data_IF_635198319426
#
_entry.id   IF_635198319426
#
_cell.length_a   1.000
_cell.length_b   1.000
_cell.length_c   1.000
_cell.angle_alpha   90.00
_cell.angle_beta   90.00
_cell.angle_gamma   90.00
#
_symmetry.space_group_name_H-M   'P 1'
#
loop_
_entity.id
_entity.type
_entity.pdbx_description
1 polymer ?
#
# COMPACT_ATOMS: atom_id res chain seq x y z
N UNK A 1 27.96 -2.21 16.64
CA UNK A 1 26.93 -1.53 18.71
C UNK A 1 26.33 -2.87 18.30
N UNK A 2 25.76 -3.68 17.68
CA UNK A 2 25.77 -4.83 18.21
C UNK A 2 26.04 -6.00 18.66
N UNK A 3 27.04 -5.94 18.72
CA UNK A 3 28.31 -6.43 19.54
C UNK A 3 28.04 -6.30 20.80
N UNK A 4 28.62 -4.52 20.95
CA UNK A 4 28.33 -4.03 22.47
C UNK A 4 26.76 -4.49 23.43
N UNK A 5 25.99 -4.69 22.72
CA UNK A 5 24.58 -4.93 22.95
C UNK A 5 24.91 -6.81 23.88
N UNK A 6 25.76 -7.22 23.04
CA UNK A 6 25.96 -8.84 23.46
C UNK A 6 25.01 -9.88 22.06
N UNK A 7 25.13 -9.40 21.37
CA UNK A 7 24.87 -10.02 20.00
C UNK A 7 26.11 -10.87 19.43
N UNK A 8 26.28 -12.21 18.54
CA UNK A 8 27.23 -12.66 18.54
C UNK A 8 26.67 -13.95 16.94
N UNK A 9 26.97 -13.77 15.81
CA UNK A 9 26.69 -14.64 14.88
C UNK A 9 26.35 -16.37 15.96
N UNK A 10 25.49 -16.65 15.39
CA UNK A 10 24.48 -17.97 16.38
C UNK A 10 24.36 -17.99 17.60
N UNK A 11 24.11 -16.63 18.23
CA UNK A 11 23.26 -16.68 19.12
C UNK A 11 21.82 -16.87 19.48
N UNK A 12 21.41 -17.67 20.67
CA UNK A 12 20.07 -18.42 21.11
C UNK A 12 20.03 -17.72 22.26
N UNK A 13 19.66 -17.11 22.78
CA UNK A 13 18.44 -16.70 23.78
C UNK A 13 17.83 -18.08 25.17
N UNK A 14 18.06 -19.05 24.33
CA UNK A 14 17.09 -20.62 25.13
C UNK A 14 15.99 -20.18 25.44
N UNK A 15 15.76 -20.72 26.52
CA UNK A 15 14.45 -20.65 27.27
C UNK A 15 13.74 -19.13 27.24
N UNK A 16 14.74 -17.84 28.03
CA UNK A 16 13.95 -16.78 27.83
C UNK A 16 13.32 -16.17 26.60
N UNK A 17 13.86 -16.67 25.39
CA UNK A 17 13.43 -16.48 24.03
C UNK A 17 11.83 -17.35 23.80
N UNK A 18 11.82 -18.57 24.36
CA UNK A 18 10.95 -19.15 24.29
C UNK A 18 9.57 -18.92 25.82
N UNK A 19 10.07 -18.25 26.04
CA UNK A 19 9.09 -17.89 27.07
C UNK A 19 8.30 -16.59 26.88
N UNK A 20 9.22 -15.38 26.69
CA UNK A 20 8.84 -14.36 25.70
C UNK A 20 7.94 -14.67 24.57
N UNK A 21 8.28 -15.86 23.38
CA UNK A 21 7.42 -16.22 22.41
C UNK A 21 5.95 -16.40 23.10
N UNK A 22 6.00 -17.44 24.07
CA UNK A 22 5.25 -17.82 25.05
C UNK A 22 4.03 -16.70 25.33
N UNK A 23 4.69 -16.06 25.77
CA UNK A 23 3.83 -14.72 26.05
C UNK A 23 3.07 -14.19 25.15
N UNK A 24 4.10 -14.05 24.52
CA UNK A 24 3.33 -13.01 22.91
C UNK A 24 1.87 -13.96 22.34
N UNK A 25 2.45 -15.24 22.36
CA UNK A 25 0.90 -15.87 21.66
C UNK A 25 -0.31 -15.67 22.68
N UNK A 26 0.60 -16.17 24.09
CA UNK A 26 -0.85 -16.05 24.74
C UNK A 26 -1.15 -14.97 24.63
N UNK A 27 -1.18 -13.63 24.00
CA UNK A 27 -1.88 -12.35 24.15
C UNK A 27 -1.97 -11.96 22.50
N UNK A 28 -2.33 -13.36 21.57
CA UNK A 28 -2.75 -13.41 20.12
C UNK A 28 -1.58 -13.47 19.39
N UNK A 29 -1.05 -12.93 19.62
CA UNK A 29 0.40 -12.97 18.46
C UNK A 29 0.56 -14.25 17.53
N UNK A 30 0.90 -14.20 16.61
CA UNK A 30 0.71 -15.43 15.65
C UNK A 30 2.34 -15.95 14.96
N UNK A 31 2.74 -17.31 15.69
CA UNK A 31 4.02 -17.15 15.25
C UNK A 31 4.11 -18.03 14.15
N UNK A 32 5.47 -17.55 13.74
CA UNK A 32 5.91 -18.33 12.58
C UNK A 32 7.13 -18.15 12.56
N UNK A 33 8.15 -19.12 11.31
CA UNK A 33 9.72 -19.27 11.59
C UNK A 33 10.48 -18.18 11.43
N UNK A 34 10.25 -17.02 10.69
CA UNK A 34 11.40 -16.10 10.88
C UNK A 34 10.92 -15.04 12.07
N UNK A 35 9.93 -15.56 12.65
CA UNK A 35 9.68 -14.47 13.85
C UNK A 35 10.50 -15.54 15.36
N UNK A 36 10.00 -16.83 15.41
CA UNK A 36 11.28 -17.47 16.00
C UNK A 36 12.23 -17.54 16.01
N UNK A 37 12.55 -16.91 14.92
CA UNK A 37 14.67 -17.29 14.67
C UNK A 37 14.80 -15.64 14.97
N UNK A 38 14.27 -14.76 15.08
CA UNK A 38 14.54 -13.43 15.03
C UNK A 38 14.25 -13.11 16.54
N UNK A 39 13.17 -13.49 17.41
CA UNK A 39 13.18 -13.83 18.57
C UNK A 39 14.48 -14.64 19.33
N UNK A 40 14.76 -15.59 18.93
CA UNK A 40 16.16 -16.41 19.39
C UNK A 40 17.10 -15.86 19.28
N UNK A 41 17.56 -15.12 18.53
CA UNK A 41 19.00 -14.20 18.23
C UNK A 41 18.83 -13.12 18.57
N UNK A 42 17.78 -12.28 19.03
CA UNK A 42 17.98 -11.09 19.08
C UNK A 42 17.45 -10.82 20.73
N UNK A 43 16.77 -11.74 21.22
CA UNK A 43 15.66 -11.78 22.60
C UNK A 43 17.06 -11.23 23.76
N UNK A 44 16.63 -10.02 24.35
CA UNK A 44 17.17 -9.52 25.78
C UNK A 44 18.29 -8.64 25.36
N UNK A 45 18.10 -8.11 23.99
CA UNK A 45 19.32 -7.31 23.73
C UNK A 45 18.86 -5.74 23.65
N UNK A 46 19.46 -4.95 24.63
CA UNK A 46 19.44 -3.35 24.68
C UNK A 46 20.77 -2.97 23.77
N UNK A 47 20.00 -2.54 22.69
CA UNK A 47 20.85 -1.82 21.76
C UNK A 47 20.87 0.13 21.82
N UNK A 48 22.08 0.55 22.18
CA UNK A 48 22.28 2.02 22.63
C UNK A 48 22.51 2.69 21.69
N UNK A 49 21.83 3.97 21.01
CA UNK A 49 22.00 4.88 20.54
C UNK A 49 23.95 5.09 20.04
N UNK A 50 23.71 5.56 18.87
CA UNK A 50 25.19 6.01 18.09
C UNK A 50 25.83 7.09 19.29
N UNK A 51 26.99 7.16 19.97
CA UNK A 51 27.53 8.43 20.17
C UNK A 51 27.92 9.58 19.64
N UNK A 52 27.96 9.39 18.64
CA UNK A 52 28.41 10.39 17.22
C UNK A 52 27.03 11.09 16.79
N UNK A 53 25.72 11.14 17.72
CA UNK A 53 24.11 11.08 17.03
C UNK A 53 23.69 10.42 15.73
N UNK A 54 22.60 10.93 15.41
CA UNK A 54 22.37 10.18 14.08
C UNK A 54 22.99 10.39 12.96
N UNK A 55 22.75 9.73 11.78
CA UNK A 55 23.12 10.04 10.73
C UNK A 55 22.65 10.62 9.47
N UNK A 56 20.98 10.60 9.45
CA UNK A 56 19.80 11.03 8.55
C UNK A 56 19.06 11.16 9.71
N UNK A 57 18.90 10.82 10.81
CA UNK A 57 17.69 11.20 11.59
C UNK A 57 18.31 10.92 13.06
N UNK A 58 17.38 11.50 14.20
CA UNK A 58 17.94 11.15 15.21
C UNK A 58 18.22 9.67 15.80
N UNK A 59 19.47 9.18 16.04
CA UNK A 59 19.53 7.79 16.44
C UNK A 59 18.93 7.38 17.73
N UNK A 60 18.33 6.19 17.92
CA UNK A 60 17.46 5.27 18.31
C UNK A 60 17.57 4.19 19.07
N UNK A 61 17.63 4.36 20.64
CA UNK A 61 17.94 3.06 21.33
C UNK A 61 16.27 1.88 21.41
N UNK A 62 16.93 0.46 21.49
CA UNK A 62 15.70 -0.06 21.40
C UNK A 62 15.72 -1.63 22.98
N UNK A 63 14.91 -2.16 22.75
CA UNK A 63 15.06 -3.36 23.86
C UNK A 63 13.81 -4.07 23.05
N UNK A 64 14.67 -5.33 23.03
CA UNK A 64 14.56 -6.88 21.98
C UNK A 64 13.93 -7.86 22.96
N UNK A 65 12.51 -7.26 22.95
CA UNK A 65 12.02 -8.39 24.19
C UNK A 65 10.50 -8.30 24.00
N UNK A 66 9.76 -9.22 23.31
CA UNK A 66 8.24 -9.10 22.13
C UNK A 66 7.08 -8.73 23.35
N UNK A 67 7.87 -9.03 24.71
CA UNK A 67 6.72 -8.48 25.76
C UNK A 67 6.53 -6.83 26.39
N UNK A 68 7.10 -6.31 25.53
CA UNK A 68 7.38 -4.93 25.60
C UNK A 68 6.43 -4.60 24.41
N UNK A 69 5.97 -5.08 23.46
CA UNK A 69 5.08 -4.44 22.48
C UNK A 69 3.90 -5.55 22.85
N UNK A 70 3.42 -6.24 23.64
CA UNK A 70 2.36 -7.21 23.90
C UNK A 70 0.69 -6.46 24.05
N UNK A 71 0.70 -5.28 24.36
CA UNK A 71 -0.38 -4.35 24.21
C UNK A 71 -0.28 -4.03 22.61
N UNK A 72 0.40 -3.91 21.71
CA UNK A 72 0.41 -3.54 20.27
C UNK A 72 -0.26 -4.47 19.57
N UNK A 73 -0.45 -6.18 20.01
CA UNK A 73 -0.52 -6.63 19.08
C UNK A 73 -1.90 -6.50 18.04
N UNK A 74 -3.24 -6.12 18.82
CA UNK A 74 -4.41 -5.52 17.83
C UNK A 74 -3.66 -4.67 16.68
N UNK A 75 -2.95 -3.39 17.67
CA UNK A 75 -2.69 -2.62 16.11
C UNK A 75 -1.77 -3.30 14.59
N UNK A 76 -0.67 -3.90 15.59
CA UNK A 76 0.42 -5.12 14.62
C UNK A 76 -0.88 -5.59 13.42
N UNK A 77 -1.96 -6.50 14.38
CA UNK A 77 -2.55 -7.29 13.26
C UNK A 77 -3.43 -6.67 12.51
N UNK A 78 -3.64 -5.03 12.80
CA UNK A 78 -4.31 -4.33 11.65
C UNK A 78 -3.39 -4.06 10.41
N UNK A 79 -1.92 -3.48 10.67
CA UNK A 79 -0.61 -3.36 10.16
C UNK A 79 -0.28 -4.62 8.98
N UNK A 80 -0.49 -5.77 9.54
CA UNK A 80 -0.35 -7.35 9.52
C UNK A 80 -1.56 -7.42 7.58
N UNK A 81 -2.73 -7.15 8.40
CA UNK A 81 -3.85 -7.51 7.23
C UNK A 81 -3.53 -6.13 6.14
N UNK A 82 -3.38 -4.71 6.44
CA UNK A 82 -2.80 -3.89 5.44
C UNK A 82 -1.74 -3.90 4.67
N UNK A 83 -0.63 -4.60 5.24
CA UNK A 83 0.47 -5.10 4.17
C UNK A 83 0.51 -6.43 4.10
N UNK A 84 -0.64 -7.15 4.27
CA UNK A 84 -0.87 -8.38 3.13
C UNK A 84 0.21 -9.56 3.66
N UNK A 85 1.03 -9.55 5.02
CA UNK A 85 2.06 -10.11 5.63
C UNK A 85 2.01 -10.70 7.08
N UNK A 86 2.37 -11.39 7.62
CA UNK A 86 2.33 -11.90 9.46
C UNK A 86 3.26 -10.95 9.47
N UNK A 87 3.35 -10.54 10.59
CA UNK A 87 4.05 -9.62 11.92
C UNK A 87 4.14 -10.41 13.13
N UNK A 88 4.82 -10.16 13.90
CA UNK A 88 5.13 -10.61 15.17
C UNK A 88 5.89 -9.83 15.97
N UNK A 89 5.52 -9.22 17.32
CA UNK A 89 6.13 -7.88 18.00
C UNK A 89 7.45 -8.84 18.43
N UNK A 90 8.50 -7.95 18.20
CA UNK A 90 9.71 -8.17 18.78
C UNK A 90 10.47 -7.40 20.08
N UNK A 91 9.69 -5.99 19.96
CA UNK A 91 10.90 -4.85 20.92
C UNK A 91 10.22 -3.91 21.17
N UNK A 92 10.53 -2.99 21.82
CA UNK A 92 10.27 -1.30 21.51
C UNK A 92 11.56 -0.30 21.95
N UNK A 93 11.29 0.58 20.77
CA UNK A 93 12.09 1.49 20.79
C UNK A 93 12.57 2.65 22.35
N UNK A 94 13.27 3.32 22.22
CA UNK A 94 13.28 4.42 23.78
C UNK A 94 12.61 5.43 23.62
N UNK A 95 11.68 5.55 22.43
CA UNK A 95 10.81 6.54 22.12
C UNK A 95 9.56 5.81 22.30
N UNK A 96 9.88 4.71 22.76
CA UNK A 96 7.97 4.34 22.95
C UNK A 96 7.28 3.45 21.95
N UNK A 97 8.09 3.20 20.53
CA UNK A 97 7.56 2.78 19.59
C UNK A 97 7.87 1.08 19.41
N UNK A 98 6.67 0.42 19.22
CA UNK A 98 6.82 -1.37 18.94
C UNK A 98 7.17 -1.26 17.80
N UNK A 99 8.48 -2.63 17.90
CA UNK A 99 8.97 -3.15 16.82
C UNK A 99 8.43 -4.58 16.54
N UNK A 100 8.47 -4.57 15.17
CA UNK A 100 7.77 -6.14 14.71
C UNK A 100 8.74 -7.06 13.76
N UNK A 101 9.19 -7.84 13.57
CA UNK A 101 9.53 -8.69 12.53
C UNK A 101 8.03 -9.21 11.64
N UNK A 102 8.22 -8.97 10.49
CA UNK A 102 7.63 -9.81 9.39
C UNK A 102 8.00 -10.97 9.02
N UNK A 103 7.14 -12.46 8.56
CA UNK A 103 7.78 -13.30 7.83
C UNK A 103 8.67 -13.45 6.65
N UNK A 104 9.18 -12.40 6.43
CA UNK A 104 10.36 -12.32 5.32
C UNK A 104 12.03 -11.93 5.82
N UNK A 105 11.42 -11.89 7.42
CA UNK A 105 12.38 -11.30 8.36
C UNK A 105 12.57 -9.94 8.35
N UNK A 106 11.80 -9.16 7.98
CA UNK A 106 12.39 -7.92 7.72
C UNK A 106 11.92 -6.57 8.96
N UNK A 107 12.48 -5.91 9.45
CA UNK A 107 12.38 -5.36 11.01
C UNK A 107 11.25 -3.90 10.43
N UNK A 108 10.00 -3.89 11.36
CA UNK A 108 9.70 -2.29 10.81
C UNK A 108 9.55 -2.28 12.51
N UNK A 109 8.88 -0.91 12.23
CA UNK A 109 8.22 -0.52 13.39
C UNK A 109 7.17 0.67 13.40
N UNK A 110 6.29 0.83 14.58
CA UNK A 110 5.44 1.17 14.38
C UNK A 110 5.07 2.58 15.08
N UNK A 111 5.34 3.50 14.37
CA UNK A 111 5.60 5.02 14.38
C UNK A 111 4.12 5.98 14.32
N UNK A 112 3.54 7.48 14.79
CA UNK A 112 3.50 8.06 14.32
C UNK A 112 3.29 8.40 12.59
N UNK A 113 2.45 8.13 12.12
CA UNK A 113 1.89 8.44 10.71
C UNK A 113 1.60 7.08 10.14
N UNK A 114 2.55 5.50 10.65
CA UNK A 114 1.89 4.28 9.99
C UNK A 114 3.53 3.39 10.46
N UNK A 115 3.45 2.27 9.10
CA UNK A 115 4.45 1.44 9.56
C UNK A 115 5.53 2.16 8.85
N UNK A 116 6.97 1.85 9.24
CA UNK A 116 8.14 1.98 8.52
C UNK A 116 9.16 0.86 8.79
N UNK A 117 9.76 0.54 7.66
CA UNK A 117 10.63 -0.11 7.07
C UNK A 117 12.42 -0.01 7.66
N UNK A 118 12.33 -0.50 8.53
CA UNK A 118 13.92 -0.33 9.29
C UNK A 118 15.14 -1.08 8.71
N UNK A 119 14.74 -1.83 7.92
CA UNK A 119 15.72 -2.80 7.62
C UNK A 119 15.59 -3.96 6.92
N UNK A 120 15.76 -4.74 5.74
CA UNK A 120 15.76 -6.30 5.07
C UNK A 120 15.75 -7.01 6.27
N UNK A 121 16.82 -7.28 7.03
CA UNK A 121 16.61 -7.75 8.31
C UNK A 121 16.60 -7.43 9.48
N UNK A 122 16.51 -8.24 10.90
CA UNK A 122 16.65 -7.59 12.47
C UNK A 122 17.91 -6.87 12.42
N UNK A 123 18.75 -7.73 12.00
CA UNK A 123 20.31 -7.02 12.35
C UNK A 123 20.51 -5.34 11.63
N UNK A 124 19.84 -5.63 10.51
CA UNK A 124 20.08 -4.17 9.51
C UNK A 124 19.12 -3.28 10.07
N UNK A 125 18.19 -3.25 10.53
CA UNK A 125 16.77 -2.43 11.19
C UNK A 125 17.20 -2.01 12.73
N UNK A 126 18.22 -2.89 13.41
CA UNK A 126 18.58 -2.38 14.64
C UNK A 126 19.62 -1.79 14.56
N UNK A 127 20.65 -1.67 13.29
CA UNK A 127 21.65 -0.81 13.17
C UNK A 127 21.45 0.21 12.39
N UNK A 128 20.36 -0.05 11.59
CA UNK A 128 19.72 1.10 11.37
C UNK A 128 18.97 2.12 12.55
N UNK A 129 18.39 1.77 12.88
CA UNK A 129 17.92 2.92 14.61
C UNK A 129 18.90 3.09 15.35
N UNK A 130 20.34 2.25 15.75
CA UNK A 130 21.13 2.99 16.60
C UNK A 130 22.05 4.01 15.42
N UNK A 131 22.03 3.61 14.61
CA UNK A 131 22.89 4.67 14.00
C UNK A 131 22.20 5.71 12.94
N UNK A 132 21.04 6.16 13.38
CA UNK A 132 19.87 6.76 12.88
C UNK A 132 19.80 7.07 11.55
N UNK A 133 19.46 5.83 10.70
CA UNK A 133 19.63 5.77 9.17
C UNK A 133 18.33 5.95 9.20
N UNK A 134 17.51 6.73 7.92
CA UNK A 134 16.33 7.12 7.85
C UNK A 134 15.24 6.25 7.29
N UNK A 135 14.25 5.73 7.99
CA UNK A 135 13.21 4.27 7.98
C UNK A 135 12.78 4.60 6.56
N UNK A 136 12.25 3.83 5.82
CA UNK A 136 11.39 3.78 5.28
C UNK A 136 10.08 3.94 5.33
N UNK A 137 9.31 4.92 4.79
CA UNK A 137 7.88 5.12 5.53
C UNK A 137 7.10 4.15 4.40
N UNK A 138 6.72 3.15 5.13
CA UNK A 138 5.63 2.18 4.30
C UNK A 138 4.05 3.20 4.40
N UNK A 139 3.91 3.43 2.83
CA UNK A 139 2.26 4.33 2.42
C UNK A 139 1.51 3.59 1.62
N UNK A 140 0.45 3.61 1.30
CA UNK A 140 -0.23 3.22 -0.01
C UNK A 140 0.20 4.01 -0.90
N UNK A 141 0.68 3.44 -1.45
CA UNK A 141 1.36 4.36 -3.14
C UNK A 141 0.04 4.81 -3.96
N UNK A 142 0.06 6.36 -4.03
CA UNK A 142 -1.13 6.73 -4.65
C UNK A 142 -0.47 7.95 -6.07
N UNK A 143 -1.16 8.08 -6.96
CA UNK A 143 -0.67 9.13 -7.75
C UNK A 143 -1.92 9.93 -8.48
N UNK A 144 -1.76 10.79 -9.03
CA UNK A 144 -2.82 11.65 -9.76
C UNK A 144 -2.54 12.68 -11.00
N UNK A 145 -3.20 12.45 -11.75
CA UNK A 145 -2.78 12.30 -13.11
C UNK A 145 -4.03 13.43 -13.80
N UNK A 146 -4.27 14.79 -14.02
CA UNK A 146 -4.78 15.36 -14.26
C UNK A 146 -5.08 15.16 -15.42
N UNK A 147 -6.84 15.05 -15.92
CA UNK A 147 -7.25 14.61 -17.11
C UNK A 147 -7.06 16.21 -18.35
N UNK A 148 -6.48 16.04 -19.43
CA UNK A 148 -5.99 16.93 -20.50
C UNK A 148 -7.22 17.24 -20.58
N UNK A 149 -7.41 18.25 -21.27
CA UNK A 149 -8.46 19.68 -21.77
C UNK A 149 -9.37 19.92 -21.15
N UNK A 150 -9.28 20.29 -19.45
CA UNK A 150 -9.89 20.75 -18.69
C UNK A 150 -11.39 20.75 -19.04
N UNK A 151 -12.61 19.63 -19.84
CA UNK A 151 -13.76 19.71 -19.53
C UNK A 151 -13.66 17.78 -18.86
N UNK A 152 -14.46 17.89 -18.36
CA UNK A 152 -14.50 16.60 -17.41
C UNK A 152 -15.95 16.30 -17.67
N UNK A 153 -15.88 15.39 -18.97
CA UNK A 153 -16.98 14.84 -19.40
C UNK A 153 -17.27 13.24 -19.20
N UNK A 154 -17.99 12.59 -19.43
CA UNK A 154 -18.05 10.74 -19.20
C UNK A 154 -16.99 10.54 -20.32
N UNK A 155 -16.92 11.23 -21.94
CA UNK A 155 -16.24 10.55 -22.99
C UNK A 155 -14.55 10.96 -22.45
N UNK A 156 -14.34 12.09 -21.46
CA UNK A 156 -12.73 12.26 -21.68
C UNK A 156 -12.76 10.97 -20.67
N UNK A 157 -13.57 10.85 -18.92
CA UNK A 157 -13.16 9.66 -18.52
C UNK A 157 -13.20 8.25 -18.71
N UNK A 158 -13.60 7.87 -19.84
CA UNK A 158 -14.09 6.86 -20.38
C UNK A 158 -12.76 6.73 -21.36
N UNK A 159 -12.15 7.72 -22.07
CA UNK A 159 -10.86 7.40 -22.90
C UNK A 159 -9.25 7.48 -22.09
N UNK A 160 -9.92 8.26 -20.38
CA UNK A 160 -8.52 8.35 -19.87
C UNK A 160 -8.44 6.89 -19.01
N UNK A 161 -9.72 6.52 -18.87
CA UNK A 161 -9.68 4.81 -18.12
C UNK A 161 -9.14 3.94 -18.83
N UNK A 162 -9.54 4.03 -20.17
CA UNK A 162 -8.78 2.85 -21.36
C UNK A 162 -7.54 3.20 -21.23
N UNK A 163 -7.01 4.29 -21.38
CA UNK A 163 -5.41 4.48 -21.52
C UNK A 163 -4.76 3.85 -20.17
N UNK A 164 -5.36 3.79 -18.79
CA UNK A 164 -4.48 3.57 -17.97
C UNK A 164 -5.00 2.27 -18.25
N UNK A 165 -6.15 1.19 -18.63
CA UNK A 165 -6.54 -0.34 -18.39
C UNK A 165 -4.57 -0.77 -19.94
N UNK A 166 -5.20 -0.15 -20.44
CA UNK A 166 -3.72 -0.45 -21.82
C UNK A 166 -2.14 -0.47 -21.45
N UNK A 167 -2.03 0.64 -20.32
CA UNK A 167 -0.26 0.63 -19.71
C UNK A 167 -0.46 0.11 -18.40
N UNK A 168 -1.47 -0.43 -17.74
CA UNK A 168 -1.35 -1.33 -16.97
C UNK A 168 -1.40 -2.63 -17.19
N UNK A 169 -2.12 -2.83 -18.14
CA UNK A 169 -2.06 -4.05 -19.30
C UNK A 169 -0.60 -4.58 -19.94
N UNK A 170 -0.06 -3.69 -20.34
CA UNK A 170 1.52 -3.60 -21.21
C UNK A 170 2.37 -3.77 -19.56
N UNK A 171 2.23 -3.14 -18.43
CA UNK A 171 2.91 -3.63 -17.42
C UNK A 171 2.89 -4.99 -16.83
N UNK A 172 1.80 -5.46 -17.27
CA UNK A 172 1.54 -7.14 -16.77
C UNK A 172 0.67 -6.99 -14.92
N UNK A 173 0.37 -5.87 -14.79
CA UNK A 173 -0.06 -5.53 -13.73
C UNK A 173 -1.63 -5.68 -13.75
N UNK A 174 -2.51 -5.82 -14.71
CA UNK A 174 -4.20 -5.92 -15.04
C UNK A 174 -3.97 -6.86 -16.22
N UNK A 175 -5.37 -8.02 -15.81
CA UNK A 175 -6.18 -9.13 -16.18
C UNK A 175 -7.63 -8.67 -16.43
N UNK A 176 -7.79 -7.52 -15.67
CA UNK A 176 -9.02 -7.73 -15.46
C UNK A 176 -9.78 -7.02 -17.23
N UNK A 177 -11.02 -7.58 -17.04
CA UNK A 177 -12.21 -7.20 -18.59
C UNK A 177 -13.67 -6.48 -18.57
N UNK A 178 -13.01 -5.33 -17.13
CA UNK A 178 -14.36 -4.28 -17.47
C UNK A 178 -14.05 -3.39 -16.62
N UNK A 179 -14.63 -2.22 -17.10
CA UNK A 179 -14.70 -0.93 -16.40
C UNK A 179 -15.97 -0.66 -15.16
N UNK A 180 -15.61 -0.24 -14.31
CA UNK A 180 -17.13 -0.47 -12.55
C UNK A 180 -17.54 1.33 -13.42
N UNK A 181 -18.50 1.68 -13.68
CA UNK A 181 -18.98 2.54 -13.65
C UNK A 181 -19.90 2.81 -12.15
N UNK A 182 -20.04 3.63 -11.44
CA UNK A 182 -20.50 4.41 -10.14
C UNK A 182 -20.74 5.61 -10.40
N UNK A 183 -22.43 6.17 -10.43
CA UNK A 183 -22.81 7.43 -10.50
C UNK A 183 -23.64 7.78 -9.08
N UNK A 184 -23.21 8.61 -8.40
CA UNK A 184 -23.48 8.94 -7.30
C UNK A 184 -24.37 10.48 -7.32
N UNK A 185 -25.73 10.97 -7.08
CA UNK A 185 -26.19 12.09 -6.85
C UNK A 185 -25.45 13.34 -6.27
N UNK A 186 -25.11 14.39 -6.26
CA UNK A 186 -24.70 15.32 -5.66
C UNK A 186 -25.97 15.72 -4.75
N UNK A 187 -27.02 15.77 -4.83
CA UNK A 187 -28.01 16.42 -3.92
C UNK A 187 -28.45 15.39 -3.01
N UNK A 188 -28.37 15.92 -1.73
CA UNK A 188 -28.80 15.43 -0.86
C UNK A 188 -27.34 13.91 -0.01
N UNK A 189 -28.23 13.18 0.16
CA UNK A 189 -27.02 12.03 0.69
C UNK A 189 -26.39 10.92 -0.46
N UNK A 190 -26.11 11.40 -0.58
CA UNK A 190 -25.16 10.71 -2.07
C UNK A 190 -25.71 9.16 -2.55
N UNK A 191 -27.06 9.45 -2.98
CA UNK A 191 -27.69 8.21 -3.43
C UNK A 191 -26.79 7.64 -4.66
N UNK A 192 -26.57 6.54 -4.82
CA UNK A 192 -25.80 5.85 -5.76
C UNK A 192 -26.77 5.51 -6.83
N UNK A 193 -27.09 6.12 -8.19
CA UNK A 193 -28.00 6.12 -9.48
C UNK A 193 -27.49 4.62 -10.09
N UNK A 194 -26.19 4.85 -10.33
CA UNK A 194 -25.66 3.17 -11.08
C UNK A 194 -24.50 3.02 -10.28
N UNK A 195 -24.27 1.75 -10.23
CA UNK A 195 -22.91 0.67 -9.92
C UNK A 195 -23.05 -0.29 -10.79
N UNK A 196 -22.38 -0.09 -12.16
CA UNK A 196 -22.35 -1.55 -12.64
C UNK A 196 -21.16 -1.71 -13.32
N UNK A 197 -20.83 -3.07 -14.10
CA UNK A 197 -19.60 -3.64 -14.45
C UNK A 197 -19.72 -3.09 -16.16
N UNK A 198 -19.06 -2.76 -16.96
CA UNK A 198 -18.89 -2.27 -18.69
C UNK A 198 -17.97 -3.44 -19.00
N UNK A 199 -18.53 -4.88 -19.68
CA UNK A 199 -17.20 -5.61 -19.88
C UNK A 199 -16.24 -4.62 -21.54
N UNK A 200 -15.40 -5.35 -21.19
CA UNK A 200 -14.20 -4.56 -22.01
C UNK A 200 -13.91 -5.53 -23.23
N UNK A 201 -14.29 -6.05 -24.36
CA UNK A 201 -14.60 -7.10 -25.65
C UNK A 201 -12.85 -7.52 -26.02
N UNK A 202 -12.57 -8.38 -26.99
CA UNK A 202 -11.52 -8.78 -27.18
C UNK A 202 -11.16 -8.09 -28.12
N UNK A 203 -10.04 -6.86 -28.04
CA UNK A 203 -9.63 -6.07 -28.61
C UNK A 203 -10.10 -4.58 -28.95
N UNK A 204 -10.79 -4.30 -27.40
CA UNK A 204 -11.44 -3.15 -26.47
C UNK A 204 -10.07 -2.09 -26.67
N UNK A 205 -8.45 -2.40 -26.60
CA UNK A 205 -7.59 -1.36 -25.81
C UNK A 205 -7.27 -0.75 -27.64
N UNK A 206 -7.39 -1.39 -29.06
CA UNK A 206 -7.68 -0.93 -29.89
C UNK A 206 -8.93 -0.01 -31.10
N UNK A 207 -10.00 -0.45 -30.08
CA UNK A 207 -11.59 0.04 -30.53
C UNK A 207 -11.65 1.11 -29.92
N UNK A 208 -12.31 1.96 -30.49
CA UNK A 208 -13.22 3.45 -30.42
C UNK A 208 -13.49 3.33 -28.99
N UNK A 209 -13.26 4.05 -28.17
CA UNK A 209 -14.19 4.23 -26.94
C UNK A 209 -15.91 4.53 -26.97
N UNK A 210 -16.14 4.89 -27.86
CA UNK A 210 -17.50 5.47 -28.44
C UNK A 210 -19.11 4.57 -28.31
N UNK A 211 -18.35 2.60 -28.32
CA UNK A 211 -19.14 1.95 -28.03
C UNK A 211 -19.54 2.17 -26.28
N UNK A 212 -18.33 2.33 -25.77
CA UNK A 212 -18.22 2.26 -24.37
C UNK A 212 -19.32 3.67 -23.12
N UNK A 213 -18.74 4.84 -24.36
CA UNK A 213 -19.02 5.93 -24.22
C UNK A 213 -21.25 5.88 -24.24
N UNK A 214 -21.53 4.89 -25.30
CA UNK A 214 -22.70 5.15 -25.78
C UNK A 214 -23.07 4.20 -24.65
N UNK A 215 -23.06 2.94 -24.30
CA UNK A 215 -23.47 2.27 -23.74
C UNK A 215 -23.97 2.93 -21.91
N UNK A 216 -22.48 3.57 -21.51
CA UNK A 216 -22.68 3.94 -20.59
C UNK A 216 -23.33 5.00 -20.44
N UNK A 217 -23.56 5.86 -21.61
CA UNK A 217 -24.40 7.23 -21.52
C UNK A 217 -25.92 6.82 -21.19
N UNK A 218 -26.29 5.60 -22.02
CA UNK A 218 -27.61 5.14 -21.98
C UNK A 218 -28.38 4.78 -20.75
N UNK A 219 -26.92 4.10 -19.80
CA UNK A 219 -27.45 3.56 -18.71
C UNK A 219 -27.75 4.91 -17.54
N UNK A 220 -26.55 5.70 -17.79
CA UNK A 220 -27.22 7.07 -16.93
C UNK A 220 -28.09 7.87 -17.24
N UNK A 221 -28.61 7.65 -18.61
CA UNK A 221 -29.91 8.67 -19.19
C UNK A 221 -31.26 7.62 -18.46
N UNK A 222 -31.21 6.23 -18.52
CA UNK A 222 -32.25 5.37 -18.04
C UNK A 222 -32.51 5.23 -16.64
N UNK A 223 -30.81 5.93 -15.54
CA UNK A 223 -31.62 5.80 -14.02
C UNK A 223 -31.67 7.10 -13.88
N UNK A 224 -31.81 8.20 -15.11
CA UNK A 224 -31.94 9.81 -14.42
C UNK A 224 -30.69 10.18 -13.75
N UNK A 225 -29.90 9.48 -13.98
CA UNK A 225 -28.09 9.92 -12.95
C UNK A 225 -28.10 11.34 -14.05
N UNK A 226 -28.03 11.72 -15.53
CA UNK A 226 -27.69 12.75 -16.13
C UNK A 226 -28.25 13.67 -16.20
N UNK A 227 -29.82 13.89 -15.22
CA UNK A 227 -30.31 14.57 -15.36
C UNK A 227 -30.29 15.53 -13.96
N UNK A 228 -29.45 14.93 -13.05
CA UNK A 228 -29.18 15.66 -11.61
C UNK A 228 -27.15 15.47 -12.22
N UNK A 229 -26.65 16.61 -11.19
CA UNK A 229 -25.40 16.75 -10.95
C UNK A 229 -24.54 15.01 -10.23
N UNK A 230 -23.73 14.95 -11.04
CA UNK A 230 -23.67 13.34 -10.30
C UNK A 230 -21.91 13.50 -10.32
N UNK A 231 -21.46 12.81 -9.76
CA UNK A 231 -19.91 12.54 -9.74
C UNK A 231 -20.22 11.16 -10.05
N UNK A 232 -18.94 10.96 -10.94
CA UNK A 232 -18.88 9.45 -11.98
C UNK A 232 -17.50 9.05 -11.61
N UNK A 233 -17.51 8.16 -11.20
CA UNK A 233 -16.06 7.19 -11.09
C UNK A 233 -16.39 5.79 -11.90
N UNK A 234 -15.58 5.99 -12.28
CA UNK A 234 -14.83 5.00 -13.60
C UNK A 234 -13.60 3.85 -12.91
N UNK A 235 -13.96 3.07 -12.31
CA UNK A 235 -12.69 2.39 -11.44
C UNK A 235 -12.57 1.24 -12.31
N UNK A 236 -10.81 0.62 -12.32
CA UNK A 236 -10.26 -0.42 -12.92
C UNK A 236 -9.35 -1.20 -11.78
N UNK A 237 -10.31 -1.94 -11.10
CA UNK A 237 -9.50 -3.31 -10.10
C UNK A 237 -8.31 -3.64 -10.73
N UNK A 238 -7.16 -3.32 -9.73
CA UNK A 238 -6.25 -4.16 -10.46
C UNK A 238 -6.15 -5.63 -9.51
N UNK A 239 -5.75 -6.34 -10.24
CA UNK A 239 -6.02 -7.97 -9.03
C UNK A 239 -4.52 -8.29 -8.84
N UNK A 240 -5.07 -8.55 -7.43
CA UNK A 240 -3.32 -8.83 -6.63
C UNK A 240 -2.38 -10.04 -7.92
N UNK A 241 -1.30 -9.59 -7.73
CA UNK A 241 0.17 -10.28 -8.49
C UNK A 241 0.02 -11.86 -7.87
N UNK A 242 0.19 -12.90 -9.17
CA UNK A 242 0.32 -14.20 -8.55
C UNK A 242 1.55 -14.21 -7.83
N UNK A 243 2.53 -14.12 -7.29
CA UNK A 243 3.29 -13.86 -6.91
C UNK A 243 3.66 -12.78 -5.41
N UNK A 244 3.12 -13.13 -4.60
CA UNK A 244 3.33 -11.94 -3.36
C UNK A 244 2.43 -12.03 -1.91
N UNK A 245 2.16 -11.19 -1.20
CA UNK A 245 0.83 -11.16 -0.93
C UNK A 245 -0.17 -10.29 -1.56
N UNK A 246 -1.59 -10.35 -1.39
CA UNK A 246 -2.51 -9.80 -2.11
C UNK A 246 -2.11 -8.53 -2.12
N UNK A 247 -1.80 -7.40 -3.14
CA UNK A 247 -1.61 -6.52 -3.48
C UNK A 247 -2.96 -5.88 -3.76
N UNK A 248 -4.02 -5.24 -3.47
CA UNK A 248 -4.92 -4.29 -3.57
C UNK A 248 -4.44 -3.38 -4.57
N UNK A 249 -5.05 -2.79 -5.79
CA UNK A 249 -4.36 -1.76 -6.80
C UNK A 249 -5.95 -1.33 -7.26
N UNK A 250 -6.11 0.08 -7.12
CA UNK A 250 -7.33 0.86 -7.74
C UNK A 250 -6.55 1.54 -9.15
N UNK A 251 -7.15 1.73 -10.28
CA UNK A 251 -7.19 2.92 -10.98
C UNK A 251 -8.42 3.42 -10.67
N UNK A 252 -9.09 4.88 -10.89
CA UNK A 252 -9.95 5.67 -10.77
C UNK A 252 -10.28 6.82 -11.49
N UNK A 253 -10.80 7.37 -12.18
CA UNK A 253 -11.32 8.50 -12.86
C UNK A 253 -12.72 8.94 -12.62
N UNK A 254 -12.36 10.28 -11.63
CA UNK A 254 -13.72 10.96 -10.99
C UNK A 254 -13.58 12.15 -11.63
N UNK A 255 -14.80 12.37 -12.09
CA UNK A 255 -15.61 13.61 -12.74
C UNK A 255 -17.34 14.05 -12.28
N UNK A 256 -17.10 15.61 -11.76
CA UNK A 256 -18.19 15.75 -11.27
C UNK A 256 -18.11 16.10 -10.18
N UNK A 257 -17.17 16.06 -9.51
CA UNK A 257 -16.66 16.80 -8.41
C UNK A 257 -16.73 18.05 -8.25
N UNK A 258 -17.53 19.16 -7.51
CA UNK A 258 -17.24 20.61 -7.62
C UNK A 258 -15.87 20.81 -6.70
N UNK A 259 -15.43 20.27 -5.97
CA UNK A 259 -14.43 20.39 -5.21
C UNK A 259 -13.13 20.49 -5.57
N UNK A 260 -13.10 19.32 -6.43
CA UNK A 260 -11.98 18.68 -6.98
C UNK A 260 -11.66 18.72 -8.67
N UNK A 261 -10.60 18.96 -8.96
CA UNK A 261 -10.00 18.60 -10.32
C UNK A 261 -10.52 17.51 -11.00
N UNK A 262 -10.80 17.65 -12.22
CA UNK A 262 -11.18 15.93 -12.60
C UNK A 262 -9.92 15.04 -12.87
N UNK A 263 -9.49 13.84 -12.18
CA UNK A 263 -8.40 13.35 -12.22
C UNK A 263 -8.58 11.89 -12.69
N UNK A 264 -7.25 11.47 -13.25
CA UNK A 264 -7.16 9.88 -13.26
C UNK A 264 -6.48 9.41 -11.89
N UNK A 265 -6.66 8.66 -11.04
CA UNK A 265 -5.92 8.37 -9.60
C UNK A 265 -5.31 7.16 -9.62
N UNK A 266 -4.53 6.52 -9.47
CA UNK A 266 -4.04 5.40 -9.19
C UNK A 266 -3.42 5.24 -7.80
N UNK A 267 -4.50 4.40 -7.19
CA UNK A 267 -4.36 3.96 -5.43
C UNK A 267 -4.15 2.46 -5.34
N UNK A 268 -3.03 2.36 -4.52
CA UNK A 268 -2.75 1.06 -4.41
C UNK A 268 -2.71 0.66 -2.82
N UNK A 269 -3.12 -0.53 -2.34
CA UNK A 269 -2.75 -1.12 -0.99
C UNK A 269 -1.59 -1.13 -0.05
N UNK A 270 -1.28 -0.95 0.93
CA UNK A 270 -0.33 -0.72 1.99
C UNK A 270 1.30 -1.95 1.34
N UNK A 271 0.28 -3.16 0.78
CA UNK A 271 1.12 -4.69 0.55
C UNK A 271 2.12 -3.85 -0.81
N UNK A 272 1.37 -3.52 -1.42
CA UNK A 272 2.29 -2.23 -2.71
C UNK A 272 3.15 -1.51 -2.77
N UNK A 273 3.42 -1.41 -1.57
CA UNK A 273 4.64 -0.10 -1.10
C UNK A 273 6.39 -0.43 -1.54
N UNK A 274 6.64 -2.12 -1.38
CA UNK A 274 7.32 -2.48 -1.39
C UNK A 274 7.34 -3.81 -2.39
N UNK A 275 8.32 -4.53 -3.34
CA UNK A 275 8.57 -5.53 -4.18
C UNK A 275 8.49 -5.27 -5.50
N UNK A 276 7.86 -6.12 -6.05
CA UNK A 276 7.65 -6.07 -7.61
C UNK A 276 6.57 -5.48 -8.33
N UNK A 277 5.40 -5.03 -6.84
CA UNK A 277 4.54 -4.72 -7.31
C UNK A 277 4.51 -3.09 -7.57
N UNK A 278 5.57 -2.72 -6.67
CA UNK A 278 5.54 -1.59 -6.18
C UNK A 278 6.51 -0.66 -7.62
N UNK A 279 7.34 -1.42 -7.93
CA UNK A 279 8.12 -1.69 -9.30
C UNK A 279 7.23 -1.37 -10.48
N UNK A 280 6.51 -2.28 -10.47
CA UNK A 280 5.53 -2.45 -11.76
C UNK A 280 4.23 -1.10 -11.56
N UNK A 281 3.98 -0.75 -10.51
CA UNK A 281 2.98 0.56 -10.43
C UNK A 281 3.74 1.52 -10.77
N UNK A 282 4.63 2.21 -10.26
CA UNK A 282 5.63 2.82 -10.32
C UNK A 282 5.82 3.30 -12.01
N UNK A 283 6.46 2.13 -12.91
CA UNK A 283 6.39 2.18 -13.94
C UNK A 283 5.11 2.63 -14.66
N UNK A 284 4.11 1.73 -14.02
CA UNK A 284 2.59 2.24 -14.67
C UNK A 284 2.51 4.05 -14.25
N UNK A 285 2.86 4.51 -13.15
CA UNK A 285 2.60 5.90 -12.92
C UNK A 285 3.61 7.15 -13.88
N UNK A 286 5.19 6.57 -14.05
CA UNK A 286 5.65 6.80 -14.63
C UNK A 286 5.31 7.19 -16.75
N UNK A 287 4.59 6.08 -17.06
CA UNK A 287 4.39 6.00 -18.40
C UNK A 287 2.59 7.06 -18.27
N UNK A 288 1.78 6.49 -17.55
CA UNK A 288 0.79 8.07 -17.16
C UNK A 288 1.20 9.26 -16.91
N UNK A 289 1.81 9.65 -16.73
CA UNK A 289 2.80 11.25 -16.71
C UNK A 289 2.80 11.48 -17.94
N UNK A 290 3.98 10.76 -18.42
CA UNK A 290 4.39 11.19 -19.65
C UNK A 290 2.77 11.22 -20.90
N UNK A 291 2.00 10.55 -20.43
CA UNK A 291 0.90 10.36 -21.12
C UNK A 291 0.19 11.96 -21.04
N UNK A 292 -0.27 12.42 -19.80
CA UNK A 292 -0.70 13.42 -19.25
C UNK A 292 -0.20 14.47 -19.80
N UNK A 293 1.28 14.65 -19.55
CA UNK A 293 1.93 15.55 -20.10
C UNK A 293 2.10 16.16 -21.87
N UNK A 294 1.45 15.11 -22.58
CA UNK A 294 1.41 15.02 -24.26
C UNK A 294 0.07 15.56 -24.25
N UNK A 295 0.21 16.50 -25.55
CA UNK A 295 -1.47 16.62 -26.06
C UNK A 295 -1.88 15.40 -26.64
N UNK A 296 -2.89 15.10 -26.47
CA UNK A 296 -3.70 14.14 -27.44
C UNK A 296 -3.56 14.86 -28.57
N UNK A 297 -3.25 13.71 -29.28
CA UNK A 297 -3.12 13.88 -30.88
C UNK A 297 -4.77 13.54 -31.42
N UNK A 298 -5.16 14.24 -32.37
CA UNK A 298 -7.03 13.96 -32.63
C UNK A 298 -6.90 12.28 -33.03
#
# INVERSE_FOLDING_TARGET
MLTRAGWQPDRDAGDAAMLAILTSVAVGARLFPAAERAVREFHGLTVLPADTGGRDVAAVGSVVDPREARFDVPSLHRVADALGVRLFPLGRTDTDAPLAVDEHGRLLMLGTGGPWLLGETVHDGLTALAEGIAPIRLRAPRWSFPLPGGNADLGAAVRAALVAVYVLHSAGVYSGRALHLRATTLRGIGVVAVDEDFPLGPGSLDSSAEPLITAMTARLDASGARAAACELTLTIPVPPGTEGPPATAECAVTVGNPTEAPALTLTAGLSASTGPTATALDTCARSLTAWSGSPLRP
#
